data_IF_946023120894
#
_entry.id   IF_946023120894
#
_cell.length_a   1.000
_cell.length_b   1.000
_cell.length_c   1.000
_cell.angle_alpha   90.00
_cell.angle_beta   90.00
_cell.angle_gamma   90.00
#
_symmetry.space_group_name_H-M   'P 1'
#
loop_
_entity.id
_entity.type
_entity.pdbx_description
1 polymer ?
#
# COMPACT_ATOMS: atom_id res chain seq x y z
N UNK A 1 32.31 -46.11 -27.22
CA UNK A 1 32.18 -45.54 -25.64
C UNK A 1 32.55 -43.91 -25.15
N UNK A 2 32.85 -43.48 -26.11
CA UNK A 2 33.69 -41.99 -25.72
C UNK A 2 32.43 -40.64 -26.33
N UNK A 3 31.15 -41.04 -27.13
CA UNK A 3 30.64 -40.43 -27.59
C UNK A 3 29.60 -40.22 -26.76
N UNK A 4 28.84 -41.48 -25.99
CA UNK A 4 28.08 -41.33 -25.16
C UNK A 4 28.68 -40.23 -23.58
N UNK A 5 29.68 -40.62 -23.17
CA UNK A 5 30.14 -39.79 -22.27
C UNK A 5 30.54 -38.31 -22.43
N UNK A 6 30.51 -38.24 -23.70
CA UNK A 6 30.55 -36.86 -24.02
C UNK A 6 29.20 -36.01 -23.96
N UNK A 7 28.33 -37.06 -24.64
CA UNK A 7 26.76 -36.26 -24.62
C UNK A 7 26.76 -36.28 -22.98
N UNK A 8 26.51 -37.42 -22.61
CA UNK A 8 26.27 -37.76 -20.73
C UNK A 8 26.45 -36.19 -20.06
N UNK A 9 28.03 -35.79 -20.55
CA UNK A 9 28.46 -34.39 -19.44
C UNK A 9 28.12 -33.28 -20.39
N UNK A 10 27.76 -33.23 -21.72
CA UNK A 10 27.35 -31.99 -21.93
C UNK A 10 25.63 -31.79 -21.24
N UNK A 11 25.06 -33.06 -21.38
CA UNK A 11 23.92 -32.79 -20.82
C UNK A 11 23.53 -32.67 -19.32
N UNK A 12 24.48 -33.42 -18.71
CA UNK A 12 24.65 -32.65 -17.26
C UNK A 12 25.37 -31.36 -16.89
N UNK A 13 25.91 -30.81 -17.86
CA UNK A 13 26.35 -29.10 -17.92
C UNK A 13 25.17 -28.45 -18.17
N UNK A 14 25.02 -28.83 -19.04
CA UNK A 14 23.68 -28.00 -19.34
C UNK A 14 22.40 -28.18 -18.18
N UNK A 15 21.94 -29.03 -17.74
CA UNK A 15 20.94 -29.17 -16.66
C UNK A 15 21.29 -28.56 -15.56
N UNK A 16 22.67 -29.02 -14.91
CA UNK A 16 23.61 -28.33 -14.05
C UNK A 16 23.26 -26.48 -14.14
N UNK A 17 24.03 -25.79 -15.20
CA UNK A 17 23.22 -24.68 -15.50
C UNK A 17 22.34 -24.21 -15.52
N UNK A 18 21.13 -25.08 -16.22
CA UNK A 18 19.55 -24.51 -15.65
C UNK A 18 19.36 -24.56 -14.32
N UNK A 19 19.31 -25.38 -13.39
CA UNK A 19 19.33 -25.66 -12.10
C UNK A 19 19.98 -24.41 -11.89
N UNK A 20 21.13 -24.04 -11.74
CA UNK A 20 21.92 -22.97 -11.14
C UNK A 20 21.55 -21.45 -11.78
N UNK A 21 20.82 -21.81 -12.95
CA UNK A 21 20.12 -19.89 -13.35
C UNK A 21 18.50 -19.55 -12.50
N UNK A 22 18.24 -20.93 -12.82
CA UNK A 22 16.70 -20.79 -11.47
C UNK A 22 17.14 -20.52 -10.44
N UNK A 23 17.92 -21.07 -9.63
CA UNK A 23 18.12 -21.20 -7.83
C UNK A 23 18.60 -19.87 -8.14
N UNK A 24 19.45 -19.17 -8.78
CA UNK A 24 19.95 -17.50 -8.62
C UNK A 24 18.68 -16.18 -8.99
N UNK A 25 18.05 -17.22 -9.83
CA UNK A 25 16.80 -15.98 -10.16
C UNK A 25 15.70 -16.49 -9.38
N UNK A 26 15.58 -17.73 -8.51
CA UNK A 26 14.51 -17.42 -7.22
C UNK A 26 14.98 -16.78 -6.07
N UNK A 27 16.17 -17.10 -5.76
CA UNK A 27 16.59 -15.97 -4.84
C UNK A 27 17.02 -14.67 -4.71
N UNK A 28 16.95 -14.28 -5.59
CA UNK A 28 16.91 -12.97 -5.94
C UNK A 28 15.41 -12.12 -5.76
N UNK A 29 14.40 -13.44 -6.01
CA UNK A 29 13.04 -12.84 -6.02
C UNK A 29 12.63 -12.97 -4.38
N UNK A 30 13.39 -13.97 -3.81
CA UNK A 30 12.90 -13.87 -2.55
C UNK A 30 13.62 -13.37 -1.83
N UNK A 31 14.54 -12.66 -1.96
CA UNK A 31 15.16 -11.09 -1.53
C UNK A 31 14.58 -9.96 -1.73
N UNK A 32 13.88 -9.91 -2.52
CA UNK A 32 12.71 -8.65 -2.38
C UNK A 32 11.78 -8.91 -2.06
N UNK A 33 12.10 -8.42 -0.69
CA UNK A 33 11.12 -7.97 0.58
C UNK A 33 10.79 -6.83 0.10
N UNK A 34 9.83 -6.16 -0.23
CA UNK A 34 9.41 -4.69 -0.81
C UNK A 34 8.55 -4.70 0.47
N UNK A 35 9.27 -3.77 1.23
CA UNK A 35 8.45 -3.50 2.98
C UNK A 35 7.81 -1.89 2.35
N UNK A 36 5.96 -2.57 2.10
CA UNK A 36 5.45 -1.42 2.21
C UNK A 36 5.47 -0.54 2.89
N UNK A 37 5.47 0.65 2.98
CA UNK A 37 5.01 1.94 4.04
C UNK A 37 3.80 2.41 3.60
N UNK A 38 2.79 2.46 4.46
CA UNK A 38 1.35 2.76 4.90
C UNK A 38 1.55 4.69 5.47
N UNK A 39 0.94 5.40 5.44
CA UNK A 39 1.18 6.18 5.87
C UNK A 39 -0.44 6.48 6.45
N UNK A 40 -0.79 6.11 7.68
CA UNK A 40 -1.62 6.17 8.57
C UNK A 40 -2.66 7.66 8.52
N UNK A 41 -3.45 7.73 7.78
CA UNK A 41 -4.34 8.83 7.46
C UNK A 41 -3.57 9.80 6.91
N UNK A 42 -2.90 9.45 5.60
CA UNK A 42 -1.43 10.35 5.10
C UNK A 42 -0.88 10.98 6.47
N UNK A 43 -0.38 12.24 5.82
CA UNK A 43 0.95 12.54 6.83
C UNK A 43 0.53 13.26 7.71
N UNK A 44 0.10 12.62 8.72
CA UNK A 44 -1.40 13.16 10.04
C UNK A 44 -0.29 13.68 10.38
N UNK A 45 0.99 13.49 10.78
CA UNK A 45 1.44 14.46 11.64
C UNK A 45 2.40 15.43 11.00
N UNK A 46 2.26 16.25 10.55
CA UNK A 46 2.22 17.57 9.62
C UNK A 46 1.37 18.20 9.23
N UNK A 47 0.14 17.51 8.69
CA UNK A 47 -1.17 18.03 8.05
C UNK A 47 -2.38 17.33 8.69
N UNK A 48 -3.38 17.98 8.53
CA UNK A 48 -4.77 17.40 9.49
C UNK A 48 -4.65 16.22 8.67
N UNK A 49 -5.48 14.84 9.80
CA UNK A 49 -5.66 13.70 9.17
C UNK A 49 -6.75 13.67 8.00
N UNK A 50 -6.56 12.58 6.88
CA UNK A 50 -8.09 12.46 6.61
C UNK A 50 -8.13 13.77 5.32
N UNK A 51 -7.19 14.40 4.50
CA UNK A 51 -7.02 15.54 4.39
C UNK A 51 -5.99 15.64 2.92
N UNK A 52 -6.93 16.08 1.94
CA UNK A 52 -5.94 16.53 0.40
C UNK A 52 -4.66 16.91 0.97
N UNK A 53 -3.99 17.81 1.72
CA UNK A 53 -3.03 17.95 2.03
C UNK A 53 -1.43 17.12 2.73
N UNK A 54 -2.68 16.37 3.11
CA UNK A 54 -2.21 14.80 4.23
C UNK A 54 -1.81 13.99 2.89
N UNK A 55 -2.71 13.52 2.31
CA UNK A 55 -2.26 12.29 1.16
C UNK A 55 -1.70 12.86 -0.18
N UNK A 56 -1.59 14.70 -0.38
CA UNK A 56 -0.53 14.49 -1.17
C UNK A 56 0.91 14.83 -0.65
N UNK A 57 0.89 14.98 0.94
CA UNK A 57 2.47 14.82 1.41
C UNK A 57 2.89 13.87 1.21
N UNK A 58 2.19 12.65 1.57
CA UNK A 58 2.73 11.08 2.00
C UNK A 58 3.13 10.59 0.39
N UNK A 59 1.91 11.17 -0.90
CA UNK A 59 2.85 11.03 -1.98
C UNK A 59 3.45 11.45 -2.48
N UNK A 60 4.06 12.88 -2.25
CA UNK A 60 5.54 13.28 -2.42
C UNK A 60 6.63 12.61 -1.70
N UNK A 61 6.28 11.78 -0.29
CA UNK A 61 7.33 11.31 0.68
C UNK A 61 7.32 9.90 -0.19
N UNK A 62 7.03 9.79 -1.48
CA UNK A 62 7.06 7.91 -1.90
C UNK A 62 6.83 6.87 -1.08
N UNK A 63 5.50 7.20 -0.23
CA UNK A 63 5.24 5.70 0.60
C UNK A 63 4.35 4.65 0.03
N UNK A 64 4.09 3.79 0.17
CA UNK A 64 3.62 2.71 -0.87
C UNK A 64 2.18 3.19 -0.73
N UNK A 65 1.55 2.94 -0.07
CA UNK A 65 -0.29 3.30 0.31
C UNK A 65 0.08 4.30 1.47
N UNK A 66 -1.34 5.22 0.62
CA UNK A 66 -1.69 5.93 1.36
C UNK A 66 -3.69 5.75 2.23
N UNK A 67 -3.15 5.06 3.58
CA UNK A 67 -4.44 4.83 4.80
C UNK A 67 -5.33 5.81 4.38
N UNK A 68 -6.69 5.84 4.56
CA UNK A 68 -7.56 6.77 4.89
C UNK A 68 -8.90 5.70 5.55
N UNK A 69 -9.73 6.67 6.34
CA UNK A 69 -10.90 6.16 7.03
C UNK A 69 -12.40 6.66 6.15
N UNK A 70 -13.13 6.07 6.16
CA UNK A 70 -14.33 6.25 5.76
C UNK A 70 -15.32 6.57 6.78
N UNK A 71 -16.60 7.37 6.36
CA UNK A 71 -17.54 7.37 6.87
C UNK A 71 -18.97 7.44 6.11
N UNK A 72 -20.09 7.34 6.55
CA UNK A 72 -21.54 7.95 5.81
C UNK A 72 -22.05 9.03 6.80
N UNK A 73 -22.11 9.55 5.87
CA UNK A 73 -23.42 10.46 5.81
C UNK A 73 -24.88 10.72 6.18
N UNK A 74 -25.44 11.12 6.94
CA UNK A 74 -27.05 11.38 7.16
C UNK A 74 -27.52 10.77 5.54
N UNK A 75 -27.41 11.61 4.20
CA UNK A 75 -27.43 11.35 2.92
C UNK A 75 -26.78 10.35 2.16
N UNK A 76 -26.24 9.75 2.84
CA UNK A 76 -25.53 8.52 2.16
C UNK A 76 -24.12 9.06 1.26
N UNK A 77 -23.34 10.22 1.55
CA UNK A 77 -22.20 10.28 0.83
C UNK A 77 -21.10 9.84 1.52
N UNK A 78 -20.27 9.16 1.58
CA UNK A 78 -18.93 8.79 1.80
C UNK A 78 -18.21 10.18 1.91
N UNK A 79 -17.57 9.99 3.15
CA UNK A 79 -16.25 11.29 3.55
C UNK A 79 -15.16 10.28 4.14
N UNK A 80 -14.02 11.18 4.25
CA UNK A 80 -12.88 11.19 4.97
C UNK A 80 -12.96 11.37 6.31
N UNK A 81 -12.93 10.39 7.26
CA UNK A 81 -13.25 10.64 8.80
C UNK A 81 -13.07 9.57 9.61
N UNK A 82 -12.04 9.48 10.52
CA UNK A 82 -12.14 8.14 11.44
C UNK A 82 -12.85 8.15 12.27
N UNK A 83 -13.29 9.05 13.50
CA UNK A 83 -14.12 9.17 13.92
C UNK A 83 -16.17 8.86 13.29
N UNK A 84 -16.53 8.39 14.78
CA UNK A 84 -18.63 8.38 14.33
C UNK A 84 -18.78 9.95 14.32
N UNK A 85 -17.79 10.86 15.02
CA UNK A 85 -17.82 12.19 15.23
C UNK A 85 -17.45 12.81 14.44
N UNK A 86 -17.99 14.64 14.48
CA UNK A 86 -16.71 15.01 13.50
C UNK A 86 -16.19 16.05 14.95
N UNK A 87 -15.97 16.41 15.96
CA UNK A 87 -16.17 17.19 17.19
C UNK A 87 -14.22 17.04 17.61
N UNK A 88 -13.65 15.90 17.39
CA UNK A 88 -12.07 16.15 17.62
C UNK A 88 -11.30 17.10 16.20
N UNK A 89 -11.09 16.69 15.17
CA UNK A 89 -10.69 17.01 14.01
C UNK A 89 -11.33 18.58 12.92
N UNK A 90 -12.85 19.04 13.72
CA UNK A 90 -13.45 20.19 12.65
C UNK A 90 -13.94 21.12 13.94
N UNK A 91 -14.15 21.99 13.83
CA UNK A 91 -14.48 22.94 14.62
C UNK A 91 -16.55 22.26 14.48
N UNK A 92 -17.01 21.67 13.92
CA UNK A 92 -18.59 21.29 14.42
C UNK A 92 -18.60 20.31 15.02
N UNK A 93 -19.74 19.67 15.86
CA UNK A 93 -19.90 18.97 16.71
C UNK A 93 -20.99 17.66 16.16
N UNK A 94 -21.07 16.92 16.65
CA UNK A 94 -22.46 15.93 16.79
C UNK A 94 -21.25 14.59 15.74
N UNK A 95 -22.84 13.94 15.52
CA UNK A 95 -21.94 12.21 14.85
C UNK A 95 -22.72 12.03 13.62
N UNK A 96 -21.26 12.04 12.45
CA UNK A 96 -21.31 11.94 10.92
C UNK A 96 -22.83 11.99 10.81
N UNK A 97 -23.58 10.54 10.81
CA UNK A 97 -24.57 9.93 10.98
C UNK A 97 -25.96 10.51 10.66
N UNK A 98 -25.64 11.72 11.42
CA UNK A 98 -26.34 12.89 12.01
C UNK A 98 -26.87 13.75 10.94
N UNK A 99 -25.75 14.68 9.96
CA UNK A 99 -25.61 15.36 9.27
C UNK A 99 -24.72 15.28 8.02
N UNK A 100 -25.96 15.94 7.04
CA UNK A 100 -25.87 15.88 5.64
C UNK A 100 -24.57 16.56 5.09
N UNK A 101 -24.20 15.66 3.77
CA UNK A 101 -22.89 16.34 3.27
C UNK A 101 -22.65 17.48 3.55
N UNK A 102 -23.73 18.51 3.24
CA UNK A 102 -23.65 19.94 3.20
C UNK A 102 -23.28 20.86 4.94
N UNK A 103 -23.93 19.96 5.37
CA UNK A 103 -24.17 20.53 7.37
C UNK A 103 -22.14 20.38 7.27
N UNK A 104 -21.69 19.38 7.00
CA UNK A 104 -20.51 19.15 6.95
C UNK A 104 -19.29 20.37 6.08
N UNK A 105 -20.35 20.80 5.23
CA UNK A 105 -19.02 21.12 4.38
C UNK A 105 -18.78 22.89 5.19
N UNK A 106 -19.91 22.94 5.50
CA UNK A 106 -20.14 24.35 5.99
C UNK A 106 -18.96 25.03 7.52
#
# INVERSE_FOLDING_TARGET
>A
MGHAIRIFLIASCLLFSTVYAQSVRLLAELGKKDIHIAAHRGMHTQYPENSIPAILEAISLGVSIVEIDIRSTKDGVLILMHDGTVDRTTTGKGKVSNLSYAEIQD
#
